data_IF_748420775626
#
_entry.id   IF_748420775626
#
_cell.length_a   1.000
_cell.length_b   1.000
_cell.length_c   1.000
_cell.angle_alpha   90.00
_cell.angle_beta   90.00
_cell.angle_gamma   90.00
#
_symmetry.space_group_name_H-M   'P 1'
#
loop_
_entity.id
_entity.type
_entity.pdbx_description
1 polymer ?
#
# COMPACT_ATOMS: atom_id res chain seq x y z
N UNK A 1 29.46 -24.96 3.51
CA UNK A 1 28.80 -23.40 3.79
C UNK A 1 27.74 -22.83 3.76
N UNK A 2 27.12 -21.65 4.73
CA UNK A 2 25.88 -21.50 4.98
C UNK A 2 25.10 -20.52 3.66
N UNK A 3 23.68 -20.99 3.30
CA UNK A 3 23.08 -20.92 2.20
C UNK A 3 22.49 -19.47 2.52
N UNK A 4 22.43 -18.76 1.51
CA UNK A 4 21.60 -17.13 2.07
C UNK A 4 20.48 -17.67 0.95
N UNK A 5 19.16 -16.66 1.71
CA UNK A 5 17.75 -16.77 0.87
C UNK A 5 17.65 -15.40 0.35
N UNK A 6 17.75 -15.07 -0.71
CA UNK A 6 17.21 -13.56 -0.84
C UNK A 6 15.99 -13.94 -1.52
N UNK A 7 15.47 -12.99 0.54
CA UNK A 7 13.99 -13.03 0.36
C UNK A 7 13.25 -11.62 -0.44
N UNK A 8 14.14 -10.38 -0.92
CA UNK A 8 13.87 -9.86 -2.20
C UNK A 8 13.54 -10.12 -3.52
N UNK A 9 14.29 -10.66 -4.29
CA UNK A 9 14.60 -10.80 -5.55
C UNK A 9 13.87 -11.87 -5.86
N UNK A 10 13.12 -11.37 -6.06
CA UNK A 10 11.05 -11.72 -6.72
C UNK A 10 10.60 -12.61 -5.75
N UNK A 11 10.94 -13.97 -4.71
CA UNK A 11 9.58 -14.42 -4.36
C UNK A 11 8.69 -13.55 -3.37
N UNK A 12 8.91 -12.03 -2.69
CA UNK A 12 8.32 -11.49 -1.84
C UNK A 12 7.94 -10.30 -2.34
N UNK A 13 8.54 -9.78 -3.29
CA UNK A 13 7.67 -8.54 -4.66
C UNK A 13 6.34 -9.39 -5.79
N UNK A 14 7.28 -9.85 -6.05
CA UNK A 14 5.79 -11.20 -6.60
C UNK A 14 5.06 -11.62 -5.79
N UNK A 15 5.07 -11.88 -4.35
CA UNK A 15 3.58 -11.96 -3.52
C UNK A 15 3.09 -10.89 -3.00
N UNK A 16 3.67 -9.68 -2.75
CA UNK A 16 3.20 -8.67 -2.32
C UNK A 16 2.18 -8.12 -3.46
N UNK A 17 2.45 -8.16 -5.06
CA UNK A 17 2.01 -8.26 -6.01
C UNK A 17 1.02 -8.88 -6.62
N UNK A 18 0.74 -10.03 -6.48
CA UNK A 18 0.20 -11.16 -6.78
C UNK A 18 -0.65 -12.19 -6.02
N UNK A 19 -0.47 -12.10 -4.42
CA UNK A 19 -1.26 -12.91 -3.48
C UNK A 19 -1.86 -11.50 -2.76
N UNK A 20 -3.21 -11.80 -2.23
CA UNK A 20 -4.08 -11.09 -1.15
C UNK A 20 -3.38 -10.56 -0.15
N UNK A 21 -3.14 -9.84 0.38
CA UNK A 21 -2.44 -9.66 1.52
C UNK A 21 -2.78 -10.35 2.75
N UNK A 22 -2.14 -10.68 3.36
CA UNK A 22 -1.95 -11.40 4.87
C UNK A 22 -0.95 -11.60 5.72
N UNK A 23 -0.82 -11.86 7.03
CA UNK A 23 0.22 -11.94 7.66
C UNK A 23 0.88 -13.85 7.84
N UNK A 24 0.42 -14.90 6.96
CA UNK A 24 1.20 -16.02 6.99
C UNK A 24 1.96 -16.43 5.98
N UNK A 25 2.35 -15.61 5.37
CA UNK A 25 3.75 -15.43 4.57
C UNK A 25 4.71 -16.04 4.97
N UNK A 26 5.83 -16.74 4.55
CA UNK A 26 7.17 -17.56 5.37
C UNK A 26 8.09 -17.80 3.96
N UNK A 27 9.06 -18.16 4.26
CA UNK A 27 10.13 -19.14 3.49
C UNK A 27 10.47 -20.84 3.81
N UNK A 28 9.50 -21.00 4.56
CA UNK A 28 9.49 -22.43 5.25
C UNK A 28 9.92 -23.46 4.17
N UNK A 29 8.92 -23.33 2.73
CA UNK A 29 9.28 -24.17 2.07
C UNK A 29 11.09 -23.53 1.31
N UNK A 30 11.36 -22.73 1.14
CA UNK A 30 12.63 -22.46 0.28
C UNK A 30 13.62 -22.81 1.51
N UNK A 31 13.08 -22.48 2.57
CA UNK A 31 14.33 -22.77 3.77
C UNK A 31 14.10 -24.64 4.10
N UNK A 32 13.34 -25.62 3.78
CA UNK A 32 13.72 -26.84 3.50
C UNK A 32 14.22 -27.30 2.81
N UNK A 33 14.39 -26.59 1.44
CA UNK A 33 15.28 -26.86 0.60
C UNK A 33 16.93 -27.27 0.62
N UNK A 34 17.12 -26.42 2.02
CA UNK A 34 19.05 -26.01 2.10
C UNK A 34 19.62 -27.39 2.95
N UNK A 35 18.43 -28.52 3.14
CA UNK A 35 19.12 -29.54 4.11
C UNK A 35 19.51 -29.37 5.14
N UNK A 36 18.99 -28.53 6.31
CA UNK A 36 18.71 -28.32 7.39
C UNK A 36 20.20 -27.55 7.88
N UNK A 37 20.83 -26.50 6.52
CA UNK A 37 22.16 -26.09 7.16
C UNK A 37 21.62 -24.49 7.17
N UNK A 38 22.20 -23.59 8.11
CA UNK A 38 21.72 -22.30 8.38
C UNK A 38 21.22 -21.72 7.51
N UNK A 39 20.15 -21.13 7.51
CA UNK A 39 19.56 -20.11 6.12
C UNK A 39 19.39 -18.87 6.90
N UNK A 40 20.30 -17.69 6.39
CA UNK A 40 19.93 -15.93 6.54
C UNK A 40 19.13 -15.50 5.01
N UNK A 41 18.28 -14.68 5.50
CA UNK A 41 17.79 -13.65 4.87
C UNK A 41 18.94 -12.65 4.26
N UNK A 42 18.87 -12.46 3.29
CA UNK A 42 20.07 -11.68 2.56
C UNK A 42 19.29 -10.85 1.82
N UNK A 43 19.77 -9.46 1.57
CA UNK A 43 19.39 -8.17 0.97
C UNK A 43 18.18 -7.95 1.11
N UNK A 44 17.32 -8.08 2.31
CA UNK A 44 16.33 -8.09 2.69
C UNK A 44 15.66 -6.48 2.45
N UNK A 45 14.53 -6.21 2.09
CA UNK A 45 13.90 -4.64 1.42
C UNK A 45 14.05 -4.21 -0.29
N UNK A 46 15.04 -3.22 -0.18
CA UNK A 46 15.11 -2.85 -1.10
C UNK A 46 13.59 -1.93 -1.85
N UNK A 47 12.72 -1.27 -1.27
CA UNK A 47 11.64 -0.71 -1.02
C UNK A 47 11.90 0.53 -1.33
N UNK A 48 11.78 1.03 -3.02
CA UNK A 48 12.00 2.65 -3.30
C UNK A 48 10.54 3.44 -2.66
N UNK A 49 11.55 4.72 -2.10
CA UNK A 49 10.37 5.88 -1.89
C UNK A 49 11.03 6.98 -2.83
N UNK A 50 9.87 8.14 -2.77
CA UNK A 50 10.29 9.00 -3.36
C UNK A 50 11.35 9.97 -2.51
N UNK A 51 12.59 10.89 -2.88
CA UNK A 51 13.53 11.19 -2.10
C UNK A 51 13.03 12.86 -1.39
N UNK A 52 14.07 13.06 -0.67
CA UNK A 52 13.78 14.51 -0.18
C UNK A 52 15.06 15.31 -0.60
N UNK A 53 14.57 16.45 -1.10
CA UNK A 53 15.16 17.28 -2.25
C UNK A 53 16.35 18.46 -1.40
N UNK A 54 15.93 18.26 -0.26
CA UNK A 54 16.93 18.72 1.06
C UNK A 54 18.07 18.39 1.02
N UNK A 55 18.38 17.06 1.00
CA UNK A 55 19.72 16.64 0.98
C UNK A 55 20.71 16.89 -0.28
N UNK A 56 20.20 17.92 -1.22
CA UNK A 56 20.95 17.78 -2.27
C UNK A 56 22.05 18.74 -2.38
N UNK A 57 21.54 19.93 -0.85
CA UNK A 57 22.71 20.73 -1.01
C UNK A 57 23.75 20.19 0.33
N UNK A 58 23.58 18.83 0.66
CA UNK A 58 24.44 18.34 1.53
C UNK A 58 25.79 17.71 1.15
N UNK A 59 25.29 17.41 -0.42
CA UNK A 59 26.87 17.06 -1.01
C UNK A 59 27.69 18.21 -1.55
N UNK A 60 28.84 17.38 -1.15
CA UNK A 60 30.19 18.26 -0.71
C UNK A 60 31.22 17.72 -1.86
N UNK A 61 32.53 18.35 -1.89
CA UNK A 61 33.47 17.79 -2.86
C UNK A 61 33.14 17.72 -4.49
N UNK A 62 33.98 16.51 -4.54
CA UNK A 62 34.13 16.08 -5.98
C UNK A 62 32.68 15.28 -6.47
N UNK A 63 31.53 15.43 -5.20
CA UNK A 63 29.91 14.15 -5.51
C UNK A 63 29.26 15.10 -5.69
N UNK A 64 28.74 15.10 -7.30
CA UNK A 64 27.31 15.84 -7.44
C UNK A 64 25.98 14.82 -7.53
N UNK A 65 25.25 14.95 -7.44
CA UNK A 65 24.06 15.01 -6.91
C UNK A 65 23.02 14.67 -8.13
N UNK A 66 23.78 14.51 -9.43
CA UNK A 66 23.14 15.46 -10.62
C UNK A 66 22.05 14.45 -10.72
N UNK A 67 21.55 13.08 -10.32
CA UNK A 67 20.62 12.40 -10.85
C UNK A 67 19.31 12.81 -9.78
N UNK A 68 19.81 13.52 -8.73
CA UNK A 68 18.56 14.19 -7.80
C UNK A 68 18.16 15.58 -8.16
N UNK A 69 18.93 16.21 -8.65
CA UNK A 69 18.62 17.24 -9.69
C UNK A 69 17.53 17.15 -10.51
N UNK A 70 18.18 16.01 -11.35
CA UNK A 70 17.68 15.52 -12.61
C UNK A 70 16.16 15.48 -12.32
N UNK A 71 15.83 14.64 -11.19
CA UNK A 71 14.30 14.06 -10.67
C UNK A 71 13.38 15.47 -10.21
N UNK A 72 14.49 16.34 -9.38
CA UNK A 72 13.93 17.96 -9.48
C UNK A 72 12.87 18.88 -10.17
N UNK A 73 14.16 18.85 -10.94
CA UNK A 73 13.97 19.63 -12.32
C UNK A 73 12.60 18.98 -13.45
N UNK A 74 12.47 17.47 -13.16
CA UNK A 74 11.81 16.73 -13.97
C UNK A 74 10.23 17.17 -12.85
N UNK A 75 10.48 16.88 -11.31
CA UNK A 75 9.15 17.17 -10.60
C UNK A 75 8.48 18.55 -11.05
N UNK A 76 9.45 19.46 -12.03
CA UNK A 76 8.92 20.72 -11.58
C UNK A 76 8.22 21.30 -13.10
N UNK A 77 8.70 20.61 -13.90
CA UNK A 77 8.44 20.45 -15.45
C UNK A 77 7.04 19.50 -15.17
N UNK A 78 6.92 18.48 -14.48
CA UNK A 78 5.79 17.65 -14.74
C UNK A 78 4.54 18.47 -13.90
N UNK A 79 5.02 19.23 -12.46
CA UNK A 79 4.03 19.84 -11.80
C UNK A 79 3.52 19.08 -10.73
N UNK A 80 4.61 17.79 -10.55
CA UNK A 80 4.99 16.77 -9.56
C UNK A 80 5.46 17.19 -8.46
N UNK A 81 6.14 18.74 -8.06
CA UNK A 81 6.90 19.37 -7.25
C UNK A 81 5.55 20.15 -6.07
N UNK A 82 4.28 20.28 -6.63
CA UNK A 82 3.10 20.94 -5.77
C UNK A 82 2.86 19.80 -4.70
N UNK A 83 3.03 18.60 -4.88
CA UNK A 83 2.62 17.37 -4.32
C UNK A 83 3.93 16.85 -3.63
N UNK A 84 5.15 17.51 -3.80
CA UNK A 84 6.47 16.37 -3.79
C UNK A 84 6.93 15.90 -1.83
N UNK A 85 6.21 16.62 -0.87
CA UNK A 85 6.37 16.09 0.13
C UNK A 85 5.39 15.20 0.24
N UNK A 86 4.01 15.53 0.08
CA UNK A 86 3.07 14.10 0.36
C UNK A 86 3.31 13.50 -0.03
N UNK A 87 3.81 13.25 -1.64
CA UNK A 87 4.25 12.14 -2.22
C UNK A 87 5.55 11.53 -1.55
N UNK A 88 6.67 11.78 -0.75
CA UNK A 88 7.76 11.48 -0.35
C UNK A 88 6.96 10.01 0.79
N UNK A 89 5.93 11.22 1.41
CA UNK A 89 5.13 10.85 2.72
C UNK A 89 4.43 9.72 2.43
N UNK A 90 3.58 9.38 1.56
CA UNK A 90 2.81 8.23 0.78
C UNK A 90 3.61 7.28 0.14
N UNK A 91 4.72 7.31 -0.61
CA UNK A 91 5.60 6.51 -0.94
C UNK A 91 6.47 5.66 -0.13
N UNK A 92 7.14 6.60 1.25
CA UNK A 92 7.46 6.13 1.87
C UNK A 92 6.77 5.17 3.26
N UNK A 93 5.30 5.19 3.03
CA UNK A 93 4.74 4.60 4.10
C UNK A 93 4.47 3.35 3.39
N UNK A 94 4.40 3.22 2.14
CA UNK A 94 4.16 1.90 1.49
C UNK A 94 5.52 1.11 1.57
N UNK A 95 6.28 1.46 1.34
CA UNK A 95 7.98 1.29 1.67
C UNK A 95 7.92 -0.03 2.79
N UNK A 96 7.61 1.57 4.34
CA UNK A 96 7.68 0.83 4.99
C UNK A 96 7.04 -0.07 5.15
N UNK A 97 5.50 -0.50 4.84
CA UNK A 97 4.81 -1.45 4.71
C UNK A 97 5.57 -3.13 4.03
N UNK A 98 6.43 -2.41 3.18
CA UNK A 98 6.54 -3.56 2.33
C UNK A 98 7.56 -4.37 3.57
N UNK A 99 8.42 -3.20 3.79
CA UNK A 99 9.62 -3.95 5.01
C UNK A 99 9.44 -4.71 5.49
N UNK A 100 8.08 -4.26 6.77
CA UNK A 100 7.53 -4.80 7.39
C UNK A 100 7.37 -6.10 7.26
N UNK A 101 6.54 -6.17 6.04
CA UNK A 101 6.07 -7.62 5.53
C UNK A 101 6.90 -8.51 5.36
N UNK A 102 8.07 -8.03 4.58
CA UNK A 102 9.21 -8.55 4.43
C UNK A 102 10.04 -9.38 5.34
N UNK A 103 10.54 -8.55 6.47
CA UNK A 103 11.07 -8.34 7.96
C UNK A 103 10.16 -9.86 8.50
N UNK A 104 9.07 -9.58 8.26
CA UNK A 104 8.14 -10.55 9.72
C UNK A 104 7.93 -11.79 9.18
N UNK A 105 7.79 -11.90 7.18
CA UNK A 105 8.08 -13.49 6.96
C UNK A 105 9.10 -14.12 7.61
N UNK A 106 10.27 -13.14 7.00
CA UNK A 106 11.17 -14.10 8.02
C UNK A 106 11.48 -14.11 9.21
N UNK A 107 11.14 -13.48 9.78
CA UNK A 107 10.50 -13.95 11.33
C UNK A 107 9.34 -14.83 11.71
N UNK A 108 8.84 -14.82 10.22
CA UNK A 108 8.01 -16.03 10.68
C UNK A 108 7.94 -17.57 10.41
N UNK A 109 9.96 -17.50 9.82
CA UNK A 109 9.86 -18.86 9.24
C UNK A 109 10.75 -19.44 10.40
N UNK A 110 10.52 -21.04 10.71
CA UNK A 110 10.79 -21.46 11.53
C UNK A 110 12.51 -21.84 10.75
N UNK A 111 12.91 -21.84 11.92
CA UNK A 111 14.62 -22.16 11.46
C UNK A 111 16.18 -21.41 10.71
N UNK A 112 15.11 -20.00 10.64
CA UNK A 112 16.15 -18.67 9.56
C UNK A 112 17.00 -18.45 11.25
N UNK A 113 18.25 -18.06 10.82
CA UNK A 113 18.93 -17.89 11.29
C UNK A 113 19.77 -16.19 11.51
N UNK A 114 18.69 -15.65 10.86
CA UNK A 114 18.84 -14.11 10.42
C UNK A 114 18.41 -13.67 9.20
N UNK A 115 18.59 -12.43 9.72
CA UNK A 115 18.75 -11.46 8.12
C UNK A 115 20.09 -10.05 7.94
N UNK A 116 20.10 -9.42 6.95
CA UNK A 116 20.80 -8.76 6.61
C UNK A 116 19.75 -7.57 5.64
N UNK A 117 19.91 -6.65 6.09
CA UNK A 117 18.71 -5.22 5.51
C UNK A 117 19.82 -5.21 4.48
N UNK A 118 19.01 -4.86 3.30
CA UNK A 118 20.18 -3.63 2.30
C UNK A 118 19.10 -2.37 1.65
N UNK A 119 19.75 -1.67 2.43
CA UNK A 119 19.29 0.06 1.87
C UNK A 119 18.62 0.68 2.92
N UNK A 120 19.51 0.67 3.88
CA UNK A 120 18.80 1.54 5.32
C UNK A 120 18.68 3.00 4.84
N UNK A 121 19.71 3.50 4.36
CA UNK A 121 20.04 5.14 3.53
C UNK A 121 19.36 4.45 2.22
N UNK A 122 19.57 5.44 0.89
CA UNK A 122 19.63 5.81 -0.18
C UNK A 122 20.77 5.35 -0.94
N UNK A 123 20.94 4.72 -1.62
CA UNK A 123 22.25 4.50 -2.44
C UNK A 123 21.87 5.28 -3.88
N UNK A 124 22.71 6.43 -4.38
CA UNK A 124 22.33 7.67 -5.18
C UNK A 124 23.03 6.63 -6.50
N UNK A 125 24.07 5.94 -6.16
CA UNK A 125 24.52 5.22 -7.11
C UNK A 125 23.78 4.23 -8.01
N UNK A 126 23.86 2.99 -9.00
CA UNK A 126 23.44 1.74 -9.46
C UNK A 126 21.67 2.18 -9.82
N UNK A 127 21.85 3.61 -10.59
CA UNK A 127 20.33 3.35 -10.87
C UNK A 127 19.49 4.40 -10.04
N UNK A 128 20.25 5.04 -8.97
CA UNK A 128 19.57 5.62 -7.80
C UNK A 128 18.95 5.08 -7.18
N UNK A 129 19.18 4.20 -6.59
CA UNK A 129 18.20 3.32 -5.50
C UNK A 129 17.85 4.27 -4.22
N UNK A 130 16.70 4.44 -4.28
CA UNK A 130 16.05 5.59 -2.94
C UNK A 130 15.28 4.17 -2.33
N UNK A 131 16.01 3.89 -1.67
CA UNK A 131 15.32 2.81 -0.85
C UNK A 131 15.39 2.86 0.64
N UNK A 132 15.72 4.11 1.31
CA UNK A 132 15.78 4.36 2.81
C UNK A 132 15.23 4.93 3.00
N UNK A 133 15.62 4.37 4.48
CA UNK A 133 14.39 5.06 5.20
C UNK A 133 15.40 6.55 6.27
N UNK A 134 16.37 6.27 5.35
CA UNK A 134 17.67 7.70 5.97
C UNK A 134 17.86 7.75 4.37
N UNK A 135 18.73 9.23 4.01
CA UNK A 135 19.10 10.10 3.13
C UNK A 135 20.22 9.50 2.85
N UNK A 136 20.96 9.41 1.79
CA UNK A 136 22.24 9.43 1.43
C UNK A 136 23.80 9.65 2.33
N UNK A 137 23.17 10.13 3.35
CA UNK A 137 24.30 11.33 4.33
C UNK A 137 23.86 10.54 5.86
N UNK A 138 22.38 9.38 6.11
CA UNK A 138 22.23 8.84 7.11
C UNK A 138 21.53 9.76 7.82
N UNK A 139 20.80 10.55 7.43
CA UNK A 139 19.79 11.44 8.15
C UNK A 139 18.32 10.41 7.50
N UNK A 140 17.48 10.45 8.63
CA UNK A 140 16.34 9.73 8.68
C UNK A 140 15.50 10.79 7.53
N UNK A 141 14.75 10.53 6.60
CA UNK A 141 13.86 11.46 5.82
C UNK A 141 13.18 11.93 6.87
N UNK A 142 12.77 13.08 6.15
CA UNK A 142 11.95 14.09 7.07
C UNK A 142 10.41 13.89 6.94
N UNK A 143 9.97 12.70 7.00
CA UNK A 143 8.65 12.34 6.95
C UNK A 143 8.23 10.96 8.45
N UNK A 144 6.95 11.29 8.84
CA UNK A 144 6.42 10.17 9.56
C UNK A 144 6.64 8.72 9.64
N UNK A 145 6.84 8.16 8.23
CA UNK A 145 7.54 6.55 7.89
C UNK A 145 8.85 6.53 8.32
N UNK A 146 9.54 7.39 8.11
CA UNK A 146 11.05 7.37 8.76
C UNK A 146 11.44 7.40 10.47
N UNK A 147 10.59 7.85 10.87
CA UNK A 147 11.04 7.75 12.41
C UNK A 147 11.30 6.66 12.40
N UNK A 148 12.38 6.31 13.50
CA UNK A 148 13.29 5.11 13.78
C UNK A 148 12.14 4.03 14.66
N UNK A 149 11.53 4.34 15.65
CA UNK A 149 10.39 4.18 16.36
C UNK A 149 9.51 2.91 15.59
N UNK A 150 9.07 3.47 14.59
CA UNK A 150 8.25 2.57 13.24
C UNK A 150 9.19 1.99 12.61
N UNK A 151 10.43 1.62 12.04
CA UNK A 151 11.30 0.63 12.41
C UNK A 151 11.39 -0.53 13.13
N UNK A 152 11.86 0.02 13.84
CA UNK A 152 12.04 -0.57 15.18
C UNK A 152 10.66 -1.81 15.82
N UNK A 153 10.26 -1.27 15.87
CA UNK A 153 8.92 -2.27 15.83
C UNK A 153 8.90 -2.97 15.44
N UNK A 154 9.29 -3.67 14.28
CA UNK A 154 9.56 -4.77 13.64
C UNK A 154 10.91 -5.03 13.40
N UNK A 155 11.54 -4.56 13.41
CA UNK A 155 13.34 -4.35 12.85
C UNK A 155 13.66 -4.77 14.34
N UNK A 156 13.82 -5.72 15.32
CA UNK A 156 13.92 -5.45 16.84
C UNK A 156 14.43 -7.04 16.94
N UNK A 157 15.15 -7.49 17.67
CA UNK A 157 15.91 -9.04 18.63
C UNK A 157 14.05 -9.61 19.03
N UNK A 158 13.52 -8.78 19.76
CA UNK A 158 12.15 -9.42 19.81
C UNK A 158 10.83 -8.85 19.47
N UNK A 159 10.20 -9.73 18.58
CA UNK A 159 9.24 -8.81 17.74
C UNK A 159 7.59 -9.89 18.56
N UNK A 160 6.42 -9.40 18.36
CA UNK A 160 5.34 -9.79 18.72
C UNK A 160 4.41 -10.15 17.08
N UNK A 161 4.11 -11.40 16.83
CA UNK A 161 3.46 -11.56 15.42
C UNK A 161 2.23 -12.74 15.74
N UNK A 162 1.13 -11.86 14.57
CA UNK A 162 -0.34 -11.87 14.88
C UNK A 162 -0.30 -12.83 13.05
N UNK A 163 -0.45 -13.76 12.87
CA UNK A 163 -0.49 -14.34 11.40
C UNK A 163 -1.73 -14.76 11.33
N UNK A 164 -2.63 -14.09 10.28
CA UNK A 164 -3.74 -14.06 9.84
C UNK A 164 -3.67 -14.05 8.20
N UNK A 165 -5.10 -14.22 7.65
CA UNK A 165 -4.73 -14.83 6.21
C UNK A 165 -5.25 -13.41 5.75
N UNK A 166 -6.24 -12.46 6.10
CA UNK A 166 -6.19 -11.15 5.22
C UNK A 166 -6.78 -9.76 6.26
N UNK A 167 -6.93 -8.86 6.00
CA UNK A 167 -6.72 -7.59 6.39
C UNK A 167 -8.58 -6.97 6.51
N UNK A 168 -9.28 -7.58 5.19
CA UNK A 168 -10.39 -6.42 5.48
C UNK A 168 -11.65 -7.89 5.27
N UNK A 169 -12.75 -7.55 5.77
CA UNK A 169 -13.66 -8.25 6.78
C UNK A 169 -15.15 -8.07 6.26
N UNK A 170 -16.03 -8.67 6.36
CA UNK A 170 -17.44 -8.61 6.08
C UNK A 170 -17.91 -8.18 7.68
N UNK A 171 -18.65 -7.30 8.03
CA UNK A 171 -19.73 -7.25 9.45
C UNK A 171 -19.90 -8.60 9.91
N UNK A 172 -20.03 -8.92 10.97
CA UNK A 172 -19.94 -10.01 11.65
C UNK A 172 -19.12 -11.19 11.39
N UNK A 173 -18.40 -11.46 10.57
CA UNK A 173 -17.25 -12.30 10.13
C UNK A 173 -16.64 -12.30 11.36
N UNK A 174 -15.80 -13.89 11.01
CA UNK A 174 -15.05 -14.63 12.44
C UNK A 174 -13.44 -13.47 11.95
N UNK A 175 -13.07 -13.38 12.70
CA UNK A 175 -11.34 -12.46 12.39
C UNK A 175 -10.31 -13.90 13.78
N UNK A 176 -9.40 -14.45 13.45
CA UNK A 176 -8.52 -15.42 13.65
C UNK A 176 -7.30 -15.18 13.26
N UNK A 177 -6.59 -15.14 14.42
CA UNK A 177 -4.97 -14.75 14.06
C UNK A 177 -4.02 -16.21 15.29
N UNK A 178 -3.38 -16.47 14.76
CA UNK A 178 -1.87 -17.10 15.54
C UNK A 178 -1.38 -16.31 16.13
N UNK A 179 -0.81 -15.79 17.32
CA UNK A 179 0.47 -15.33 17.84
C UNK A 179 1.42 -16.01 18.04
N UNK A 180 2.54 -15.62 18.18
CA UNK A 180 3.78 -15.99 17.62
C UNK A 180 4.61 -14.67 18.18
N UNK A 181 6.06 -14.85 19.02
CA UNK A 181 7.03 -14.55 19.65
C UNK A 181 8.13 -15.10 18.80
N UNK A 182 8.48 -14.16 18.01
CA UNK A 182 10.15 -14.26 17.65
C UNK A 182 11.27 -13.58 18.68
N UNK A 183 11.69 -14.53 19.25
CA UNK A 183 12.59 -13.72 20.03
C UNK A 183 14.33 -14.66 20.28
N UNK A 184 14.80 -13.81 19.10
CA UNK A 184 16.56 -13.87 19.09
C UNK A 184 16.94 -12.85 19.61
N UNK A 185 16.60 -12.27 21.15
CA UNK A 185 16.97 -11.92 22.21
C UNK A 185 18.06 -12.51 22.51
N UNK A 186 18.63 -11.96 24.15
CA UNK A 186 19.81 -12.98 24.79
C UNK A 186 18.91 -13.65 25.86
N UNK A 187 17.41 -13.44 26.08
CA UNK A 187 17.23 -13.69 27.57
C UNK A 187 15.63 -13.89 27.07
N UNK A 188 14.95 -14.80 27.86
CA UNK A 188 13.45 -15.25 27.97
C UNK A 188 12.59 -14.17 28.39
N UNK A 189 11.47 -13.67 27.21
CA UNK A 189 10.95 -12.98 27.30
C UNK A 189 9.79 -13.28 28.52
N UNK A 190 9.62 -12.55 29.97
CA UNK A 190 8.62 -13.04 30.51
C UNK A 190 7.56 -12.22 30.83
N UNK A 191 6.17 -12.49 31.39
CA UNK A 191 4.59 -12.44 31.20
C UNK A 191 3.93 -12.55 30.41
N UNK A 192 2.88 -12.05 30.73
CA UNK A 192 1.60 -12.35 29.33
C UNK A 192 1.47 -11.87 28.32
N UNK A 193 1.18 -12.42 26.84
CA UNK A 193 1.17 -11.71 25.47
C UNK A 193 -0.35 -11.19 25.67
N UNK A 194 -0.45 -10.03 26.00
CA UNK A 194 -2.26 -9.14 25.96
C UNK A 194 -2.52 -8.98 24.44
N UNK A 195 -3.94 -8.72 24.26
CA UNK A 195 -3.92 -8.42 22.70
C UNK A 195 -5.18 -7.54 23.03
N UNK A 196 -5.36 -7.02 22.32
CA UNK A 196 -6.49 -6.13 21.95
C UNK A 196 -7.19 -5.60 20.56
N UNK A 197 -8.34 -5.40 20.15
CA UNK A 197 -8.92 -4.69 18.57
C UNK A 197 -9.75 -3.33 19.33
N UNK A 198 -9.04 -2.75 18.99
CA UNK A 198 -10.00 -0.92 19.20
C UNK A 198 -10.34 -0.44 17.49
N UNK A 199 -10.87 0.60 18.40
CA UNK A 199 -11.31 1.41 17.12
C UNK A 199 -10.74 2.98 17.08
N UNK A 200 -10.01 3.77 17.39
CA UNK A 200 -9.63 4.31 17.58
C UNK A 200 -8.78 4.46 19.15
N UNK A 201 -10.11 5.14 19.79
CA UNK A 201 -9.60 4.71 21.38
C UNK A 201 -10.25 3.90 21.89
N UNK A 202 -11.29 3.43 21.42
CA UNK A 202 -12.03 2.59 21.78
C UNK A 202 -12.25 1.07 22.22
N UNK A 203 -11.55 0.65 23.21
CA UNK A 203 -11.34 -1.20 23.09
C UNK A 203 -12.71 -1.73 22.45
N UNK A 204 -12.62 -2.30 21.66
CA UNK A 204 -13.62 -3.28 20.95
C UNK A 204 -14.02 -5.06 21.97
N UNK A 205 -12.43 -5.63 21.61
CA UNK A 205 -12.27 -7.14 22.34
C UNK A 205 -10.76 -6.77 22.94
N UNK A 206 -10.52 -7.65 24.03
CA UNK A 206 -9.33 -8.13 24.47
C UNK A 206 -9.35 -9.14 24.93
N UNK A 207 -7.80 -9.66 25.68
CA UNK A 207 -7.59 -10.42 26.15
C UNK A 207 -6.07 -10.96 26.52
N UNK A 208 -5.83 -12.05 26.94
CA UNK A 208 -4.44 -12.76 27.76
C UNK A 208 -3.99 -13.78 27.51
N UNK A 209 -2.76 -13.86 27.17
CA UNK A 209 -2.45 -15.60 27.18
C UNK A 209 -1.47 -15.73 27.89
N UNK A 210 -1.22 -16.72 28.90
CA UNK A 210 -0.16 -16.42 29.50
C UNK A 210 0.83 -17.49 29.13
N UNK A 211 2.18 -17.23 29.33
CA UNK A 211 3.39 -17.93 29.60
C UNK A 211 3.96 -18.17 30.54
N UNK A 212 3.61 -19.21 31.58
CA UNK A 212 4.15 -19.17 33.41
C UNK A 212 6.14 -19.35 33.40
N UNK A 213 6.29 -20.08 31.84
CA UNK A 213 7.89 -20.18 31.73
C UNK A 213 8.41 -19.08 31.00
N UNK A 214 7.86 -18.22 30.77
CA UNK A 214 7.82 -17.32 29.05
C UNK A 214 8.33 -18.09 28.30
N UNK A 215 8.66 -17.10 27.05
CA UNK A 215 9.17 -17.58 25.84
C UNK A 215 10.22 -17.83 25.66
N UNK A 216 10.88 -18.61 25.49
CA UNK A 216 12.91 -18.40 25.69
C UNK A 216 13.22 -17.79 24.17
N UNK A 217 14.60 -17.52 24.19
CA UNK A 217 15.32 -16.96 23.32
C UNK A 217 15.78 -18.31 22.00
N UNK A 218 15.80 -17.62 21.07
CA UNK A 218 16.85 -18.37 19.60
C UNK A 218 15.35 -18.86 19.07
N UNK A 219 14.55 -18.38 18.73
CA UNK A 219 14.19 -18.55 17.34
C UNK A 219 12.28 -18.59 17.52
N UNK A 220 11.38 -18.64 16.96
CA UNK A 220 10.31 -18.81 16.81
C UNK A 220 9.28 -19.34 17.87
N UNK A 221 8.34 -19.03 18.37
CA UNK A 221 7.90 -19.67 19.33
C UNK A 221 6.31 -19.36 18.97
N UNK A 222 5.18 -20.42 19.04
CA UNK A 222 3.72 -19.97 19.36
C UNK A 222 3.20 -19.96 20.72
N UNK A 223 2.75 -18.96 20.90
CA UNK A 223 1.57 -18.62 22.02
C UNK A 223 0.40 -18.67 21.78
N UNK A 224 -0.48 -18.68 20.88
CA UNK A 224 -2.13 -18.97 21.08
C UNK A 224 -2.84 -18.72 19.75
N UNK A 225 -3.46 -19.00 19.76
CA UNK A 225 -4.82 -18.48 18.81
C UNK A 225 -5.74 -17.39 19.55
N UNK A 226 -5.95 -16.15 18.75
CA UNK A 226 -7.25 -15.56 18.93
C UNK A 226 -8.43 -15.76 18.27
N UNK A 227 -9.81 -15.78 18.64
CA UNK A 227 -10.38 -15.31 17.76
C UNK A 227 -11.65 -14.58 17.98
N UNK A 228 -12.33 -13.43 17.41
CA UNK A 228 -13.07 -12.89 17.33
C UNK A 228 -13.52 -12.18 16.19
N UNK A 229 -15.05 -11.70 16.36
CA UNK A 229 -16.24 -11.12 15.51
C UNK A 229 -16.42 -9.88 15.04
N UNK A 230 -16.09 -9.68 14.03
CA UNK A 230 -16.35 -8.87 13.24
C UNK A 230 -17.70 -7.82 13.56
N UNK A 231 -17.62 -6.22 14.03
CA UNK A 231 -18.95 -5.88 14.81
C UNK A 231 -19.35 -5.69 13.41
N UNK A 232 -21.15 -6.20 13.53
CA UNK A 232 -22.32 -6.59 12.74
C UNK A 232 -22.98 -5.71 12.29
N UNK A 233 -22.88 -4.31 12.39
CA UNK A 233 -23.61 -3.06 12.21
C UNK A 233 -23.39 -2.60 10.37
N UNK A 234 -24.32 -1.48 10.49
CA UNK A 234 -24.15 -1.33 9.28
C UNK A 234 -23.14 -0.02 8.47
N UNK A 235 -22.05 -0.08 9.30
CA UNK A 235 -21.12 1.05 8.86
C UNK A 235 -19.34 0.48 8.67
N UNK A 236 -18.69 0.84 7.69
CA UNK A 236 -17.54 0.32 7.76
C UNK A 236 -16.60 0.93 9.30
N UNK A 237 -15.29 -0.05 9.74
CA UNK A 237 -15.07 0.19 10.45
C UNK A 237 -13.01 0.01 9.97
N UNK A 238 -12.64 1.26 10.73
CA UNK A 238 -10.97 0.91 11.25
C UNK A 238 -10.87 0.37 12.12
N UNK A 239 -10.11 -0.76 12.55
CA UNK A 239 -9.52 -1.49 13.73
C UNK A 239 -8.23 -1.68 13.59
N UNK A 240 -7.41 -2.04 14.69
CA UNK A 240 -6.32 -1.79 15.02
C UNK A 240 -6.08 -3.38 16.03
N UNK A 241 -5.83 -4.15 15.54
CA UNK A 241 -4.87 -5.26 16.39
C UNK A 241 -3.92 -5.00 17.10
N UNK A 242 -3.88 -4.88 18.24
CA UNK A 242 -2.85 -4.65 18.80
C UNK A 242 -2.36 -5.75 20.23
N UNK A 243 -0.61 -6.08 20.15
CA UNK A 243 -0.10 -7.00 20.97
C UNK A 243 0.65 -6.35 21.84
N UNK A 244 0.78 -6.84 22.90
CA UNK A 244 2.16 -6.57 23.45
C UNK A 244 2.92 -7.35 25.00
N UNK A 245 3.15 -6.85 25.36
CA UNK A 245 3.84 -8.03 26.30
C UNK A 245 5.32 -7.16 27.12
N UNK A 246 5.20 -6.61 28.22
CA UNK A 246 6.42 -5.84 28.75
C UNK A 246 6.38 -4.90 27.88
N UNK A 247 7.33 -3.76 27.59
CA UNK A 247 7.65 -3.08 26.73
C UNK A 247 7.48 -3.44 25.05
N UNK A 248 7.56 -4.20 24.62
CA UNK A 248 7.25 -4.65 23.43
C UNK A 248 5.74 -4.67 23.03
N UNK A 249 5.53 -4.30 21.77
CA UNK A 249 4.32 -3.75 21.31
C UNK A 249 4.07 -3.91 19.12
N UNK A 250 2.91 -4.74 18.78
CA UNK A 250 2.71 -5.06 17.69
C UNK A 250 1.84 -4.34 17.33
N UNK A 251 1.68 -3.32 16.20
CA UNK A 251 0.01 -3.21 15.19
C UNK A 251 0.00 -3.47 14.36
N UNK A 252 -1.30 -4.14 13.86
CA UNK A 252 -1.76 -4.47 12.40
C UNK A 252 -3.28 -3.78 12.70
N UNK A 253 -3.61 -2.87 11.40
CA UNK A 253 -4.91 -2.36 11.04
C UNK A 253 -5.49 -3.74 10.56
N UNK A 254 -6.64 -3.64 10.62
CA UNK A 254 -8.40 -4.46 10.15
C UNK A 254 -8.98 -3.37 9.63
N UNK A 255 -9.90 -3.77 8.69
CA UNK A 255 -11.50 -2.63 8.13
C UNK A 255 -12.20 -4.48 8.23
N UNK A 256 -13.29 -3.83 8.37
CA UNK A 256 -14.87 -4.55 8.74
C UNK A 256 -15.55 -3.58 7.82
N UNK A 257 -16.56 -3.91 6.85
CA UNK A 257 -17.29 -3.48 5.64
C UNK A 257 -18.62 -4.18 5.91
N UNK A 258 -19.69 -3.31 5.75
CA UNK A 258 -20.89 -3.62 5.64
C UNK A 258 -21.12 -4.79 4.57
N UNK A 259 -22.35 -5.86 4.88
CA UNK A 259 -22.70 -6.88 4.27
C UNK A 259 -23.22 -6.53 2.48
N UNK A 260 -23.11 -7.19 2.11
CA UNK A 260 -23.53 -6.57 0.44
C UNK A 260 -24.66 -6.42 -0.04
N UNK A 261 -24.89 -5.27 -0.54
CA UNK A 261 -26.24 -4.63 -1.21
C UNK A 261 -25.86 -5.05 -2.73
N UNK A 262 -27.43 -4.72 -3.31
CA UNK A 262 -27.13 -4.33 -4.95
C UNK A 262 -25.92 -3.68 -5.08
N UNK A 263 -25.46 -4.06 -6.03
CA UNK A 263 -24.20 -3.53 -6.72
C UNK A 263 -24.58 -2.21 -7.89
N UNK A 264 -24.23 -1.07 -7.35
CA UNK A 264 -24.94 0.35 -8.53
C UNK A 264 -24.52 0.01 -9.75
N UNK A 265 -25.46 0.44 -10.81
CA UNK A 265 -25.46 0.72 -12.25
C UNK A 265 -23.46 1.19 -12.33
N UNK A 266 -22.87 1.08 -12.91
CA UNK A 266 -21.69 1.49 -13.23
C UNK A 266 -21.46 1.78 -15.26
N UNK A 267 -20.84 2.27 -15.63
CA UNK A 267 -19.97 2.02 -17.68
C UNK A 267 -18.80 1.15 -17.22
N UNK A 268 -18.54 0.41 -17.83
CA UNK A 268 -17.40 -0.15 -17.43
C UNK A 268 -17.21 -0.06 -19.21
N UNK A 269 -17.63 0.33 -20.22
CA UNK A 269 -16.96 0.78 -21.46
C UNK A 269 -18.18 2.48 -21.72
N UNK A 270 -17.47 3.19 -22.69
CA UNK A 270 -17.76 4.35 -22.61
C UNK A 270 -18.49 4.24 -24.26
N UNK A 271 -19.91 4.48 -24.56
CA UNK A 271 -19.92 4.67 -26.09
C UNK A 271 -20.86 5.97 -26.36
N UNK A 272 -20.61 6.21 -27.81
CA UNK A 272 -21.35 7.77 -28.36
C UNK A 272 -22.29 8.50 -27.48
N UNK A 273 -23.13 7.30 -27.40
CA UNK A 273 -24.84 7.24 -26.88
C UNK A 273 -24.51 8.10 -24.93
N UNK A 274 -23.69 7.59 -24.62
CA UNK A 274 -23.05 7.67 -23.17
C UNK A 274 -22.50 8.83 -23.08
N UNK A 275 -21.69 9.25 -23.90
CA UNK A 275 -21.13 10.68 -23.90
C UNK A 275 -21.95 11.79 -24.49
N UNK A 276 -23.35 11.34 -25.04
CA UNK A 276 -23.94 12.54 -25.25
C UNK A 276 -25.25 12.58 -24.43
N UNK A 277 -25.35 11.49 -23.70
CA UNK A 277 -26.10 11.85 -22.56
C UNK A 277 -25.10 12.69 -21.31
N UNK A 278 -24.21 12.20 -21.09
CA UNK A 278 -23.14 13.28 -20.14
C UNK A 278 -23.10 14.82 -20.50
N UNK A 279 -22.77 14.98 -21.76
CA UNK A 279 -23.12 16.45 -22.15
C UNK A 279 -24.16 17.04 -22.33
N UNK A 280 -25.41 16.18 -22.35
CA UNK A 280 -26.84 16.77 -21.93
C UNK A 280 -27.25 16.83 -20.63
N UNK A 281 -26.23 16.51 -19.58
CA UNK A 281 -26.33 17.03 -18.11
C UNK A 281 -26.69 15.43 -17.26
N UNK A 282 -26.44 14.83 -17.77
CA UNK A 282 -26.41 13.28 -16.81
C UNK A 282 -24.72 12.84 -16.18
N UNK A 283 -24.53 12.53 -14.95
CA UNK A 283 -23.62 11.59 -14.05
C UNK A 283 -23.56 10.61 -14.49
N UNK A 284 -22.34 10.22 -14.41
CA UNK A 284 -21.86 8.96 -14.65
C UNK A 284 -20.86 8.62 -14.14
N UNK A 285 -20.86 7.42 -13.26
CA UNK A 285 -20.26 6.28 -12.92
C UNK A 285 -19.49 5.44 -13.57
N UNK A 286 -18.02 5.74 -14.37
CA UNK A 286 -17.43 4.31 -15.24
C UNK A 286 -16.47 4.28 -14.34
N UNK A 287 -16.15 2.66 -14.19
CA UNK A 287 -15.12 1.78 -13.80
C UNK A 287 -14.76 0.94 -14.65
N UNK A 288 -13.72 1.45 -15.36
CA UNK A 288 -12.98 -0.11 -16.51
C UNK A 288 -12.42 -0.69 -15.45
N UNK A 289 -12.47 -2.02 -16.63
CA UNK A 289 -11.28 -3.08 -16.31
C UNK A 289 -10.16 -2.62 -16.31
N UNK A 290 -9.67 -3.81 -15.71
CA UNK A 290 -7.50 -3.58 -15.24
C UNK A 290 -6.70 -3.99 -16.76
N UNK A 291 -7.78 -4.73 -17.61
CA UNK A 291 -6.91 -5.33 -19.06
C UNK A 291 -6.51 -4.08 -19.54
N UNK A 292 -7.13 -3.13 -19.29
CA UNK A 292 -6.25 -1.59 -20.44
C UNK A 292 -7.21 -1.37 -21.23
N UNK A 293 -7.61 -2.61 -22.00
CA UNK A 293 -9.03 -2.57 -23.54
C UNK A 293 -9.32 -1.10 -23.46
N UNK A 294 -10.12 -0.63 -22.72
CA UNK A 294 -11.31 0.54 -22.93
C UNK A 294 -10.18 1.88 -22.47
N UNK A 295 -8.86 1.45 -21.92
CA UNK A 295 -7.88 2.81 -21.31
C UNK A 295 -6.44 2.69 -21.87
N UNK A 296 -6.15 2.66 -23.20
CA UNK A 296 -5.11 1.93 -24.06
C UNK A 296 -3.90 2.88 -23.44
N UNK A 297 -4.27 3.98 -23.18
CA UNK A 297 -3.07 5.33 -22.64
C UNK A 297 -2.49 5.36 -21.49
N UNK A 298 -3.20 4.41 -20.37
CA UNK A 298 -3.10 4.20 -19.33
C UNK A 298 -1.96 3.60 -18.50
N UNK A 299 -1.28 3.57 -17.60
CA UNK A 299 -0.32 3.03 -16.83
C UNK A 299 -0.84 1.85 -16.11
N UNK A 300 -0.39 0.32 -16.18
CA UNK A 300 -0.64 -0.74 -14.84
C UNK A 300 -0.03 -0.13 -13.71
N UNK A 301 -0.97 -0.41 -12.86
CA UNK A 301 -0.27 -0.06 -11.45
C UNK A 301 -0.33 -1.40 -11.00
N UNK A 302 0.79 -1.28 -9.73
CA UNK A 302 1.02 -2.26 -8.64
C UNK A 302 1.07 -1.65 -7.38
N UNK A 303 0.85 -2.72 -6.26
CA UNK A 303 0.83 -2.38 -4.92
C UNK A 303 2.42 -1.87 -4.29
N UNK A 304 2.78 -2.60 -4.41
CA UNK A 304 4.48 -2.10 -3.94
C UNK A 304 4.91 -1.12 -4.23
N UNK A 305 6.00 -0.62 -4.08
CA UNK A 305 6.71 0.25 -4.41
C UNK A 305 7.73 -0.34 -5.73
N UNK A 306 8.48 0.35 -6.25
CA UNK A 306 9.55 -0.18 -7.14
C UNK A 306 10.60 -0.74 -6.42
N UNK A 307 11.27 -1.78 -6.38
CA UNK A 307 12.48 -2.47 -6.19
C UNK A 307 13.58 -1.74 -6.56
N UNK A 308 14.41 -1.31 -5.77
CA UNK A 308 15.89 -1.07 -5.84
C UNK A 308 15.62 0.38 -7.20
N UNK A 309 15.35 0.48 -7.95
CA UNK A 309 15.27 1.42 -9.10
C UNK A 309 15.02 0.59 -10.69
N UNK A 310 13.89 1.80 -11.06
CA UNK A 310 13.50 1.40 -12.65
C UNK A 310 14.63 1.27 -13.32
N UNK A 311 15.69 2.64 -13.11
CA UNK A 311 16.93 2.69 -13.96
C UNK A 311 17.67 1.41 -13.96
N UNK A 312 17.59 0.35 -13.20
CA UNK A 312 18.61 -0.79 -13.02
C UNK A 312 17.58 -2.22 -13.34
N UNK A 313 16.03 -2.01 -12.92
CA UNK A 313 15.29 -3.00 -13.51
C UNK A 313 13.74 -2.29 -14.30
N UNK A 314 14.37 -2.22 -15.96
CA UNK A 314 13.34 -0.96 -16.17
C UNK A 314 11.71 -2.20 -16.28
N UNK A 315 12.23 -3.15 -15.72
CA UNK A 315 10.53 -4.51 -16.91
C UNK A 315 9.71 -3.98 -15.41
N UNK A 316 9.66 -3.08 -14.17
CA UNK A 316 8.72 -3.14 -13.50
C UNK A 316 7.65 -1.89 -14.18
N UNK A 317 6.89 -2.07 -13.52
CA UNK A 317 5.44 -1.58 -13.84
C UNK A 317 5.58 0.29 -13.40
N UNK A 318 6.35 1.03 -12.09
CA UNK A 318 7.50 2.09 -11.76
C UNK A 318 6.28 2.75 -11.13
N UNK A 319 5.64 2.46 -10.66
CA UNK A 319 4.46 3.03 -9.38
C UNK A 319 4.61 3.01 -7.99
N UNK A 320 4.50 3.79 -7.27
CA UNK A 320 5.23 4.19 -5.72
C UNK A 320 4.16 4.51 -4.63
N UNK A 321 3.12 4.14 -5.16
CA UNK A 321 1.66 3.82 -4.61
C UNK A 321 1.02 4.74 -4.48
N UNK A 322 -0.34 4.95 -3.48
CA UNK A 322 -1.40 5.80 -4.12
C UNK A 322 -0.90 7.04 -3.05
N UNK A 323 -1.15 8.36 -3.39
CA UNK A 323 -1.53 9.46 -2.51
C UNK A 323 -2.76 10.33 -2.88
N UNK A 324 -3.60 9.77 -1.94
CA UNK A 324 -5.53 9.78 -1.17
C UNK A 324 -5.41 11.16 -0.80
N UNK A 325 -6.69 11.78 -1.29
CA UNK A 325 -7.69 12.74 -1.06
C UNK A 325 -8.51 12.38 -0.30
N UNK A 326 -8.20 11.63 1.54
CA UNK A 326 -9.26 11.04 2.41
C UNK A 326 -10.16 12.33 2.33
N UNK A 327 -10.35 13.21 2.39
CA UNK A 327 -11.41 14.56 2.77
C UNK A 327 -12.05 14.48 1.60
N UNK A 328 -11.71 14.09 0.65
CA UNK A 328 -12.97 14.08 -0.36
C UNK A 328 -14.08 13.65 -0.45
N UNK A 329 -15.55 14.26 -0.72
CA UNK A 329 -16.46 13.93 -0.24
C UNK A 329 -17.11 12.37 -0.91
N UNK A 330 -16.24 11.90 -2.21
CA UNK A 330 -16.35 10.57 -2.48
C UNK A 330 -16.02 9.23 -2.11
N UNK A 331 -15.08 9.56 -0.64
CA UNK A 331 -14.43 8.87 0.16
C UNK A 331 -14.82 9.05 1.33
N UNK A 332 -15.86 10.39 2.01
CA UNK A 332 -16.29 10.47 3.30
C UNK A 332 -16.41 9.15 4.49
N UNK A 333 -17.22 8.22 3.32
CA UNK A 333 -17.77 7.12 4.36
C UNK A 333 -16.76 5.73 3.99
N UNK A 334 -15.66 5.81 3.41
CA UNK A 334 -14.84 5.09 2.92
C UNK A 334 -13.20 4.90 3.99
N UNK A 335 -13.23 4.41 5.30
CA UNK A 335 -12.30 4.64 5.82
C UNK A 335 -10.95 4.29 5.93
N UNK A 336 -10.01 5.42 5.19
CA UNK A 336 -8.93 5.85 4.41
C UNK A 336 -7.93 6.52 5.18
N UNK A 337 -7.06 6.44 5.04
CA UNK A 337 -5.96 7.56 5.25
C UNK A 337 -5.26 8.37 3.55
N UNK A 338 -4.07 8.91 3.79
CA UNK A 338 -3.96 9.77 2.78
C UNK A 338 -2.98 8.90 1.97
N UNK A 339 -2.38 7.67 2.10
CA UNK A 339 -1.30 6.88 1.24
C UNK A 339 -1.67 5.40 1.41
N UNK A 340 -1.34 4.47 0.84
CA UNK A 340 -1.86 3.22 0.14
C UNK A 340 -1.64 2.31 1.53
N UNK A 341 -2.60 1.54 2.10
CA UNK A 341 -2.62 0.38 2.95
C UNK A 341 -3.18 -0.61 2.16
N UNK A 342 -3.23 -1.89 2.88
CA UNK A 342 -3.61 -3.02 2.97
C UNK A 342 -4.90 -3.02 2.30
N UNK A 343 -6.11 -2.76 2.50
CA UNK A 343 -7.39 -2.75 2.07
C UNK A 343 -7.34 -1.94 0.66
N UNK A 344 -6.08 -1.33 0.07
CA UNK A 344 -5.71 -1.02 -1.54
C UNK A 344 -5.24 -1.91 -2.17
N UNK A 345 -4.88 -3.11 -1.66
CA UNK A 345 -4.59 -3.94 -2.68
C UNK A 345 -4.76 -4.48 -3.79
N UNK A 346 -6.14 -4.53 -3.96
CA UNK A 346 -6.93 -4.66 -5.12
C UNK A 346 -7.21 -3.55 -6.16
N UNK A 347 -7.21 -2.83 -5.41
CA UNK A 347 -7.20 -1.40 -6.32
C UNK A 347 -6.17 -0.87 -7.06
N UNK A 348 -4.88 -1.06 -5.87
CA UNK A 348 -3.81 -0.57 -6.58
C UNK A 348 -3.22 -1.69 -7.62
N UNK A 349 -3.63 -2.36 -8.47
CA UNK A 349 -4.02 -3.08 -9.61
C UNK A 349 -4.00 -3.29 -10.59
N UNK A 350 -5.04 -2.01 -10.55
CA UNK A 350 -5.87 -1.28 -11.90
C UNK A 350 -5.03 -0.01 -12.66
N UNK A 351 -5.54 0.69 -13.75
CA UNK A 351 -4.85 1.35 -14.35
C UNK A 351 -5.04 3.02 -14.08
N UNK A 352 -3.92 3.56 -14.15
CA UNK A 352 -3.79 5.11 -13.75
C UNK A 352 -4.00 5.55 -15.49
N UNK A 353 -4.79 6.92 -15.21
CA UNK A 353 -5.20 7.61 -16.44
C UNK A 353 -3.94 8.70 -16.51
N UNK A 354 -3.25 8.69 -17.62
CA UNK A 354 -2.38 9.89 -17.73
C UNK A 354 -3.48 11.54 -17.44
N UNK A 355 -2.97 12.45 -17.28
CA UNK A 355 -4.25 13.27 -16.68
C UNK A 355 -3.77 14.85 -16.55
N UNK A 356 -4.46 15.29 -17.48
CA UNK A 356 -4.29 16.92 -17.77
C UNK A 356 -3.41 17.38 -16.58
N UNK A 357 -2.59 18.48 -16.08
CA UNK A 357 -2.75 19.19 -14.98
C UNK A 357 -3.40 19.81 -14.07
N UNK A 358 -4.50 20.45 -15.32
CA UNK A 358 -6.18 20.68 -14.55
C UNK A 358 -6.99 20.14 -13.99
N UNK A 359 -6.54 18.86 -14.09
CA UNK A 359 -7.46 17.79 -13.56
C UNK A 359 -6.30 17.15 -12.49
N UNK A 360 -6.54 17.49 -10.69
CA UNK A 360 -6.39 17.10 -9.40
C UNK A 360 -6.86 15.44 -9.20
N UNK A 361 -6.49 14.31 -9.31
CA UNK A 361 -7.61 13.05 -9.02
C UNK A 361 -7.47 13.28 -7.50
N UNK A 362 -8.84 12.75 -7.25
CA UNK A 362 -9.16 11.91 -6.33
C UNK A 362 -7.88 10.68 -5.47
N UNK A 363 -7.73 9.62 -6.07
CA UNK A 363 -6.69 9.19 -5.69
C UNK A 363 -5.83 8.91 -6.97
N UNK A 364 -4.60 9.82 -6.68
CA UNK A 364 -3.43 9.81 -7.19
C UNK A 364 -2.38 8.45 -7.54
N UNK A 365 -2.39 8.19 -8.14
CA UNK A 365 -1.20 7.37 -8.26
C UNK A 365 0.45 7.85 -8.54
N UNK A 366 1.47 7.47 -7.35
CA UNK A 366 2.29 8.09 -7.58
C UNK A 366 3.62 7.35 -8.43
N UNK A 367 4.18 8.05 -9.44
CA UNK A 367 4.75 7.40 -10.34
C UNK A 367 6.19 7.13 -10.39
N UNK A 368 7.18 6.47 -11.18
CA UNK A 368 8.15 6.08 -10.56
C UNK A 368 8.89 7.73 -10.84
N UNK A 369 9.59 8.33 -10.15
CA UNK A 369 10.81 9.16 -10.58
C UNK A 369 11.54 9.35 -11.75
N UNK A 370 11.37 8.45 -13.11
CA UNK A 370 12.26 8.68 -14.25
C UNK A 370 10.84 9.08 -15.05
N UNK A 371 9.48 9.10 -14.72
CA UNK A 371 8.22 10.09 -14.95
C UNK A 371 7.69 11.02 -14.94
N UNK A 372 7.14 10.54 -13.59
CA UNK A 372 6.61 11.94 -13.09
C UNK A 372 5.40 12.59 -13.63
N UNK A 373 4.63 11.37 -14.54
CA UNK A 373 3.18 11.72 -14.62
C UNK A 373 2.22 12.28 -13.89
N UNK A 374 1.54 13.03 -14.44
CA UNK A 374 -0.05 13.37 -13.56
C UNK A 374 -0.74 12.28 -13.48
N UNK A 375 -0.68 11.03 -12.67
CA UNK A 375 -1.70 9.78 -12.93
C UNK A 375 -2.96 9.74 -12.00
N UNK A 376 -3.95 9.52 -12.43
CA UNK A 376 -5.37 9.28 -11.32
C UNK A 376 -5.54 8.05 -11.66
N UNK A 377 -5.59 7.37 -10.75
CA UNK A 377 -6.58 5.84 -9.94
C UNK A 377 -8.02 6.05 -10.22
N UNK A 378 -8.37 7.71 -9.60
CA UNK A 378 -9.85 8.11 -9.21
C UNK A 378 -9.62 9.32 -9.87
N UNK A 379 -10.52 9.79 -10.61
CA UNK A 379 -10.69 11.15 -11.03
C UNK A 379 -12.08 11.44 -11.07
N UNK A 380 -12.42 13.06 -11.22
CA UNK A 380 -13.54 13.60 -12.11
C UNK A 380 -13.39 14.67 -12.29
N UNK A 381 -14.29 14.84 -13.40
CA UNK A 381 -14.51 16.12 -14.67
C UNK A 381 -15.95 16.27 -14.53
N UNK A 382 -16.38 18.07 -15.44
CA UNK A 382 -17.29 18.21 -16.04
C UNK A 382 -17.52 17.85 -17.45
N UNK A 383 -17.93 17.53 -17.77
CA UNK A 383 -18.43 17.18 -19.77
C UNK A 383 -19.71 18.08 -19.93
N UNK A 384 -19.47 18.65 -20.78
CA UNK A 384 -20.58 19.50 -20.72
C UNK A 384 -21.63 20.50 -19.29
N UNK A 385 -22.24 20.21 -19.71
CA UNK A 385 -23.51 20.02 -18.75
C UNK A 385 -23.53 18.66 -17.33
N UNK A 386 -22.90 17.84 -18.28
CA UNK A 386 -23.20 16.41 -17.04
C UNK A 386 -21.48 16.51 -16.28
N UNK A 387 -21.32 15.38 -15.69
CA UNK A 387 -20.46 14.97 -14.65
C UNK A 387 -19.93 13.44 -14.61
N UNK A 388 -18.25 13.47 -14.89
CA UNK A 388 -17.94 11.72 -14.70
C UNK A 388 -17.23 11.92 -13.25
N UNK A 389 -17.50 10.60 -12.85
CA UNK A 389 -16.44 10.34 -12.02
C UNK A 389 -16.10 8.76 -12.70
N UNK A 390 -14.75 8.80 -12.81
CA UNK A 390 -13.89 7.67 -13.56
C UNK A 390 -13.05 7.05 -12.42
N UNK A 391 -13.07 5.53 -12.43
CA UNK A 391 -12.40 4.75 -11.66
C UNK A 391 -11.74 3.63 -13.00
N UNK A 392 -9.92 3.69 -12.60
CA UNK A 392 -9.29 2.25 -13.17
C UNK A 392 -9.10 1.61 -12.52
N UNK A 393 -10.07 1.27 -11.33
CA UNK A 393 -9.56 0.05 -10.16
C UNK A 393 -10.18 -1.25 -10.54
N UNK A 394 -11.26 -1.16 -11.53
CA UNK A 394 -11.72 -2.35 -11.60
C UNK A 394 -12.96 -2.68 -10.59
N UNK A 395 -13.69 -2.05 -9.83
CA UNK A 395 -14.26 -2.52 -8.46
C UNK A 395 -15.26 -3.45 -9.15
N UNK A 396 -15.99 -3.02 -10.18
CA UNK A 396 -16.94 -3.85 -10.71
C UNK A 396 -16.55 -5.42 -10.61
N UNK A 397 -15.60 -5.39 -11.05
CA UNK A 397 -14.70 -6.57 -11.52
C UNK A 397 -14.31 -7.63 -10.72
N UNK A 398 -14.51 -6.84 -9.00
CA UNK A 398 -13.77 -7.86 -7.70
C UNK A 398 -14.34 -7.32 -6.66
N UNK A 399 -16.33 -7.62 -7.06
CA UNK A 399 -17.23 -7.49 -5.65
C UNK A 399 -16.82 -8.75 -4.66
N UNK A 400 -16.54 -9.34 -5.07
CA UNK A 400 -16.40 -10.53 -3.82
C UNK A 400 -15.42 -9.78 -2.93
N UNK A 401 -14.88 -8.51 -3.14
CA UNK A 401 -13.90 -8.18 -1.99
C UNK A 401 -14.64 -6.75 -1.06
N UNK A 402 -14.82 -7.23 0.05
CA UNK A 402 -16.04 -5.99 0.71
C UNK A 402 -15.51 -4.95 0.68
N UNK A 403 -14.21 -4.73 0.61
CA UNK A 403 -13.71 -3.53 0.19
C UNK A 403 -13.47 -2.51 -1.25
N UNK A 404 -13.73 -3.19 -1.92
CA UNK A 404 -14.08 -2.61 -3.82
C UNK A 404 -15.60 -2.92 -3.37
N UNK A 405 -16.21 -3.57 -2.76
CA UNK A 405 -18.07 -3.26 -2.98
C UNK A 405 -18.50 -2.31 -2.37
N UNK A 406 -17.94 -2.10 -1.22
CA UNK A 406 -18.18 -0.95 -0.54
C UNK A 406 -17.64 0.43 -1.29
N UNK A 407 -16.42 0.24 -1.48
CA UNK A 407 -16.27 1.46 -2.05
C UNK A 407 -17.03 2.33 -3.50
N UNK A 408 -17.22 1.15 -4.32
CA UNK A 408 -18.35 1.19 -5.27
C UNK A 408 -19.44 1.84 -4.41
N UNK A 409 -20.17 1.58 -3.99
CA UNK A 409 -21.47 2.19 -3.06
C UNK A 409 -20.97 3.63 -2.65
N UNK A 410 -19.85 4.11 -2.04
CA UNK A 410 -19.80 5.43 -1.82
C UNK A 410 -19.28 6.10 -3.00
N UNK A 411 -18.73 5.21 -4.32
CA UNK A 411 -18.68 6.62 -5.41
C UNK A 411 -19.87 6.53 -5.72
N UNK A 412 -21.38 6.03 -6.25
CA UNK A 412 -22.12 5.78 -6.45
C UNK A 412 -23.36 7.11 -5.71
N UNK A 413 -23.24 6.92 -4.74
CA UNK A 413 -23.89 7.81 -3.36
C UNK A 413 -23.67 8.93 -3.53
N UNK A 414 -22.13 9.11 -3.87
CA UNK A 414 -21.73 10.24 -3.84
C UNK A 414 -21.85 10.83 -5.39
N UNK A 415 -22.40 10.67 -6.61
CA UNK A 415 -22.68 11.25 -7.62
C UNK A 415 -24.01 11.53 -7.89
N UNK A 416 -24.95 10.23 -6.49
CA UNK A 416 -26.36 11.31 -6.68
C UNK A 416 -26.09 12.48 -5.42
N UNK A 417 -25.25 13.15 -4.91
CA UNK A 417 -25.15 14.15 -4.08
C UNK A 417 -24.85 15.56 -4.72
N UNK A 418 -24.19 16.59 -4.27
CA UNK A 418 -24.19 17.81 -5.07
C UNK A 418 -22.58 17.73 -5.32
N UNK A 419 -22.46 18.32 -6.94
CA UNK A 419 -21.15 18.20 -7.30
C UNK A 419 -20.27 18.77 -6.37
N UNK A 420 -18.81 18.49 -5.76
CA UNK A 420 -17.71 19.43 -5.96
C UNK A 420 -17.55 20.29 -6.91
N UNK A 421 -16.40 21.37 -6.54
CA UNK A 421 -15.86 22.01 -7.71
C UNK A 421 -14.88 21.23 -8.66
N UNK A 422 -15.14 21.31 -10.19
CA UNK A 422 -13.91 20.10 -10.74
C UNK A 422 -13.63 20.60 -11.53
N UNK A 423 -12.63 20.39 -12.67
CA UNK A 423 -12.37 20.63 -13.69
C UNK A 423 -13.04 20.23 -14.86
N UNK A 424 -12.99 20.88 -15.95
CA UNK A 424 -13.79 20.76 -17.22
C UNK A 424 -13.09 19.38 -18.02
N UNK A 425 -13.43 18.69 -18.82
CA UNK A 425 -12.81 18.31 -20.14
C UNK A 425 -13.50 18.38 -21.27
N UNK A 426 -13.03 18.44 -22.32
CA UNK A 426 -13.89 17.87 -23.79
C UNK A 426 -13.80 16.62 -24.11
N UNK A 427 -14.75 16.47 -25.03
CA UNK A 427 -15.25 15.02 -25.51
C UNK A 427 -13.71 14.73 -25.79
N UNK A 428 -12.52 15.37 -26.92
CA UNK A 428 -11.79 15.08 -27.33
C UNK A 428 -10.67 14.67 -26.77
N UNK A 429 -10.43 15.61 -25.18
CA UNK A 429 -9.58 15.13 -24.24
C UNK A 429 -10.04 14.01 -23.33
N UNK A 430 -11.15 13.54 -23.48
CA UNK A 430 -11.94 12.40 -22.90
C UNK A 430 -11.82 10.87 -23.47
N UNK A 431 -11.55 11.14 -24.79
CA UNK A 431 -11.81 10.56 -26.29
C UNK A 431 -9.71 10.12 -26.04
N UNK A 432 -9.52 10.53 -25.79
CA UNK A 432 -7.56 10.48 -25.56
C UNK A 432 -7.41 9.32 -24.24
N UNK A 433 -8.34 9.97 -23.11
CA UNK A 433 -7.78 9.00 -22.16
C UNK A 433 -8.59 7.46 -22.02
N UNK A 434 -9.77 7.41 -22.41
CA UNK A 434 -10.75 6.54 -22.47
C UNK A 434 -11.18 6.17 -24.00
N UNK A 435 -11.31 4.69 -24.08
CA UNK A 435 -11.99 4.07 -25.47
C UNK A 435 -13.19 4.91 -25.67
N UNK A 436 -14.18 5.53 -26.74
CA UNK A 436 -15.38 5.64 -26.97
C UNK A 436 -15.34 4.58 -28.60
N UNK A 437 -16.71 4.10 -27.76
CA UNK A 437 -17.13 3.21 -28.69
C UNK A 437 -18.25 3.33 -29.47
N UNK A 438 -18.44 3.26 -31.07
CA UNK A 438 -20.03 3.64 -31.60
C UNK A 438 -20.57 3.22 -31.10
N UNK A 439 -20.73 1.79 -30.59
CA UNK A 439 -22.31 1.45 -30.35
C UNK A 439 -21.75 0.43 -29.09
#
# INVERSE_FOLDING_TARGET
GDRMLRATSSPMIGHLNRCRPGTRQNYREAAAQTGGVPVFGFEVGQYESWPDFDQIDRFRGITIPENLRAIRRRAEQTGAAAYWQAGVQASGELALRCYREEVEAVLRTPGMSGLSLLGLQDFPGQGTALVGMMDAHLTPKPADFARPERFAAFFAPVVLLACFDRYTYEAGEWFTADLRVANYGRQTLAGPLCWRIAEGRTILGQGTLDAPAGWPAGGLREVGRIRWQMPGDARPHALTLELSAGDLNSRYPLWSYPCAKAAPAVLRRLIEADLRRIEAGASALIDLPADGTECPASVRCQFSTDFWSVGTFPEQEGTMGLLIRAEHPALKDYPTGTASNWQWWTQSHGRAFRLPRTIEPVVRVLDSVTRLDNLGLLWEARLGKGRLLVSGMDLAGHLEFPECRYLLECLAAYLDGPAAPMAAVTPEELRRLIRVSPR
#
